data_IF_716412934901
#
_entry.id   IF_716412934901
#
_cell.length_a   1.000
_cell.length_b   1.000
_cell.length_c   1.000
_cell.angle_alpha   90.00
_cell.angle_beta   90.00
_cell.angle_gamma   90.00
#
_symmetry.space_group_name_H-M   'P 1'
#
loop_
_entity.id
_entity.type
_entity.pdbx_description
1 polymer ?
#
# COMPACT_ATOMS: atom_id res chain seq x y z
N UNK A 1 17.69 42.72 -34.97
CA UNK A 1 18.63 41.51 -34.34
C UNK A 1 18.62 41.52 -32.90
N UNK A 2 18.80 42.75 -32.46
CA UNK A 2 19.07 42.39 -31.43
C UNK A 2 17.61 42.40 -29.95
N UNK A 3 16.80 42.70 -29.97
CA UNK A 3 15.80 42.05 -29.36
C UNK A 3 15.25 41.05 -29.19
N UNK A 4 15.54 40.25 -30.66
CA UNK A 4 15.12 38.75 -30.56
C UNK A 4 16.43 38.21 -29.29
N UNK A 5 17.56 38.55 -29.80
CA UNK A 5 18.27 37.61 -28.41
C UNK A 5 17.70 38.08 -27.23
N UNK A 6 17.53 39.14 -26.92
CA UNK A 6 16.83 39.28 -25.54
C UNK A 6 15.80 38.83 -25.11
N UNK A 7 14.90 38.41 -25.83
CA UNK A 7 13.88 37.66 -25.49
C UNK A 7 14.01 36.22 -25.72
N UNK A 8 14.71 35.84 -26.84
CA UNK A 8 15.78 34.64 -26.55
C UNK A 8 16.33 34.29 -25.21
N UNK A 9 17.34 35.38 -24.60
CA UNK A 9 17.88 35.12 -23.45
C UNK A 9 16.70 35.07 -22.11
N UNK A 10 15.34 36.01 -22.24
CA UNK A 10 14.99 35.96 -21.00
C UNK A 10 13.58 34.54 -21.03
N UNK A 11 13.51 34.21 -22.15
CA UNK A 11 12.81 32.55 -22.18
C UNK A 11 13.50 31.82 -21.92
N UNK A 12 15.00 31.57 -21.81
CA UNK A 12 16.34 30.54 -21.33
C UNK A 12 16.22 30.77 -20.04
N UNK A 13 16.18 32.44 -19.22
CA UNK A 13 16.14 32.28 -17.90
C UNK A 13 14.74 31.95 -17.27
N UNK A 14 13.49 31.74 -17.90
CA UNK A 14 12.34 31.75 -17.32
C UNK A 14 12.04 29.74 -17.42
N UNK A 15 12.57 29.20 -18.78
CA UNK A 15 12.68 27.45 -18.24
C UNK A 15 13.60 27.04 -17.10
N UNK A 16 14.96 27.87 -17.22
CA UNK A 16 15.88 27.44 -16.37
C UNK A 16 15.33 28.08 -14.69
N UNK A 17 14.95 28.74 -14.69
CA UNK A 17 13.85 29.20 -12.82
C UNK A 17 12.76 27.70 -13.16
N UNK A 18 11.70 27.75 -13.77
CA UNK A 18 11.08 26.64 -14.26
C UNK A 18 11.45 25.73 -13.52
N UNK A 19 12.24 25.14 -14.22
CA UNK A 19 13.18 23.87 -13.98
C UNK A 19 14.09 23.40 -12.63
N UNK A 20 14.45 24.46 -12.12
CA UNK A 20 14.90 24.67 -10.60
C UNK A 20 13.87 24.72 -9.62
N UNK A 21 12.82 25.19 -9.82
CA UNK A 21 11.61 25.27 -9.07
C UNK A 21 11.19 23.61 -9.01
N UNK A 22 10.92 22.98 -9.81
CA UNK A 22 10.55 21.62 -10.21
C UNK A 22 11.36 21.17 -9.56
N UNK A 23 13.13 21.08 -9.63
CA UNK A 23 13.57 20.20 -9.25
C UNK A 23 13.66 20.15 -7.88
N UNK A 24 13.67 21.32 -6.93
CA UNK A 24 13.65 21.54 -5.48
C UNK A 24 12.23 21.22 -5.33
N UNK A 25 11.09 20.93 -5.61
CA UNK A 25 10.21 20.61 -5.32
C UNK A 25 10.10 19.13 -4.95
N UNK A 26 10.49 18.22 -6.09
CA UNK A 26 10.92 17.15 -6.37
C UNK A 26 11.76 16.62 -5.70
N UNK A 27 12.90 16.88 -5.17
CA UNK A 27 13.74 16.50 -4.20
C UNK A 27 13.49 16.35 -3.07
N UNK A 28 12.51 17.95 -2.49
CA UNK A 28 12.10 18.03 -0.98
C UNK A 28 11.26 17.00 -0.64
N UNK A 29 10.20 17.16 -1.37
CA UNK A 29 9.29 16.08 -1.00
C UNK A 29 9.67 14.55 -0.95
N UNK A 30 10.83 14.30 -1.97
CA UNK A 30 11.60 13.22 -1.62
C UNK A 30 12.46 12.81 -0.42
N UNK A 31 13.24 14.04 -0.28
CA UNK A 31 13.92 13.67 0.97
C UNK A 31 12.93 13.97 2.23
N UNK A 32 11.87 14.67 2.34
CA UNK A 32 10.96 14.61 3.43
C UNK A 32 10.02 12.97 3.47
N UNK A 33 10.14 12.50 2.51
CA UNK A 33 9.94 10.96 2.05
C UNK A 33 10.47 10.60 2.95
N UNK A 34 11.78 10.09 2.36
CA UNK A 34 13.25 9.20 3.00
C UNK A 34 13.23 9.60 4.75
N UNK A 35 12.76 10.34 5.04
CA UNK A 35 13.07 10.73 6.84
C UNK A 35 11.74 10.43 7.52
N UNK A 36 10.73 10.66 6.78
CA UNK A 36 9.51 10.25 7.98
C UNK A 36 8.60 9.23 7.20
N UNK A 37 9.38 8.33 6.39
CA UNK A 37 8.56 6.94 5.92
C UNK A 37 9.73 6.28 5.62
N UNK A 38 10.68 5.80 6.70
CA UNK A 38 11.61 5.22 6.04
C UNK A 38 11.65 3.42 6.02
N UNK A 39 10.04 2.86 6.53
CA UNK A 39 9.78 1.76 5.96
C UNK A 39 9.08 1.49 4.68
N UNK A 40 8.95 2.85 3.40
CA UNK A 40 8.72 2.82 2.63
C UNK A 40 9.56 2.92 1.80
N UNK A 41 10.49 4.01 2.10
CA UNK A 41 11.50 4.39 1.26
C UNK A 41 13.25 4.18 1.78
N UNK A 42 14.44 4.09 0.95
CA UNK A 42 15.78 4.20 1.27
C UNK A 42 16.52 4.87 0.57
N UNK A 43 17.84 5.22 0.46
CA UNK A 43 18.36 5.62 -0.79
C UNK A 43 19.17 4.36 -0.96
N UNK A 44 19.95 3.65 0.38
CA UNK A 44 20.37 2.03 0.08
C UNK A 44 19.68 1.10 -0.36
N UNK A 45 20.13 0.95 -1.54
CA UNK A 45 19.02 -0.42 -2.48
C UNK A 45 19.17 -1.66 -1.33
N UNK A 46 19.89 -2.08 -0.65
CA UNK A 46 20.00 -2.98 -0.01
C UNK A 46 19.12 -3.27 1.14
N UNK A 47 18.63 -2.05 1.46
CA UNK A 47 17.76 -1.66 2.75
C UNK A 47 16.49 -2.62 2.93
N UNK A 48 16.17 -2.84 3.86
CA UNK A 48 15.05 -3.79 3.86
C UNK A 48 13.89 -2.92 4.03
N UNK A 49 12.83 -2.89 3.62
CA UNK A 49 11.62 -2.33 3.08
C UNK A 49 10.26 -3.14 3.26
N UNK A 50 9.04 -2.18 3.79
CA UNK A 50 7.91 -2.62 4.02
C UNK A 50 7.16 -3.07 2.42
N UNK A 51 7.97 -1.73 2.06
CA UNK A 51 7.19 -2.02 0.23
C UNK A 51 7.70 -2.70 -0.44
N UNK A 52 6.69 -3.50 -1.42
CA UNK A 52 7.60 -4.55 -2.10
C UNK A 52 6.37 -6.03 -2.02
N UNK A 53 6.64 -6.78 -2.64
CA UNK A 53 5.62 -8.34 -2.76
C UNK A 53 6.23 -9.13 -1.71
N UNK A 54 5.31 -9.40 -0.90
CA UNK A 54 5.19 -10.89 0.10
C UNK A 54 3.97 -12.19 -0.43
N UNK A 55 5.02 -13.32 0.06
CA UNK A 55 4.13 -14.05 -0.20
C UNK A 55 3.47 -15.48 1.04
N UNK A 56 2.68 -15.89 1.64
CA UNK A 56 2.54 -16.44 2.70
C UNK A 56 1.34 -17.86 1.83
N UNK A 57 1.87 -18.62 3.28
CA UNK A 57 0.73 -19.89 2.92
C UNK A 57 -0.26 -19.85 3.74
N UNK A 58 -1.19 -20.08 4.49
CA UNK A 58 -2.31 -20.26 5.16
C UNK A 58 -2.95 -21.41 4.65
N UNK A 59 -4.01 -22.15 6.00
CA UNK A 59 -5.62 -22.85 5.65
C UNK A 59 -6.54 -21.71 6.17
N UNK A 60 -7.39 -21.81 4.85
CA UNK A 60 -8.65 -21.06 5.81
C UNK A 60 -9.52 -22.20 6.68
N UNK A 61 -10.97 -22.04 7.30
CA UNK A 61 -11.32 -22.26 8.43
C UNK A 61 -11.97 -24.04 8.11
N UNK A 62 -12.41 -23.62 6.55
CA UNK A 62 -12.65 -25.39 6.12
C UNK A 62 -11.45 -26.46 6.16
N UNK A 63 -10.07 -25.69 6.38
CA UNK A 63 -8.67 -26.56 6.40
C UNK A 63 -8.19 -26.65 4.71
N UNK A 64 -9.00 -25.61 3.45
CA UNK A 64 -9.05 -25.31 2.52
C UNK A 64 -7.06 -24.62 2.59
N UNK A 65 -6.33 -25.26 1.87
CA UNK A 65 -5.38 -24.61 1.84
C UNK A 65 -5.55 -23.54 0.65
N UNK A 66 -4.48 -22.92 0.92
CA UNK A 66 -4.60 -21.46 0.41
C UNK A 66 -2.95 -20.57 0.16
N UNK A 67 -2.50 -20.00 -0.95
CA UNK A 67 -1.55 -19.19 -0.88
C UNK A 67 -1.78 -17.69 -1.19
N UNK A 68 -1.62 -16.89 -0.53
CA UNK A 68 -1.93 -15.16 -0.21
C UNK A 68 -0.46 -14.76 -1.23
N UNK A 69 -0.25 -13.93 -1.93
CA UNK A 69 0.31 -12.88 -2.49
C UNK A 69 0.16 -11.56 -2.34
N UNK A 70 0.69 -10.81 -1.41
CA UNK A 70 0.58 -9.23 -0.90
C UNK A 70 1.56 -8.64 -1.33
N UNK A 71 1.30 -7.30 -2.16
CA UNK A 71 1.86 -6.42 -3.04
C UNK A 71 1.45 -5.03 -2.17
N UNK A 72 2.41 -4.50 -1.04
CA UNK A 72 2.44 -3.62 -0.52
C UNK A 72 3.54 -2.04 -1.54
N UNK A 73 2.46 -1.14 -1.84
CA UNK A 73 3.05 0.00 -2.68
C UNK A 73 3.55 1.07 -2.17
N UNK A 74 4.33 1.62 -3.10
CA UNK A 74 5.16 3.22 -2.00
C UNK A 74 3.70 3.95 -1.81
N UNK A 75 3.47 4.73 -0.88
CA UNK A 75 2.68 5.94 -0.41
C UNK A 75 2.53 6.80 -1.13
N UNK A 76 3.41 7.24 -2.38
CA UNK A 76 3.66 7.91 -3.61
C UNK A 76 4.76 7.72 -4.70
N UNK A 77 4.04 7.44 -5.47
CA UNK A 77 4.68 6.67 -6.68
C UNK A 77 5.57 7.75 -7.58
N UNK A 78 6.58 7.77 -7.86
CA UNK A 78 7.62 8.48 -8.58
C UNK A 78 6.77 9.92 -10.11
N UNK A 79 5.63 9.13 -10.51
CA UNK A 79 4.72 10.05 -11.50
C UNK A 79 4.12 10.78 -10.76
N UNK A 80 3.50 10.44 -9.69
CA UNK A 80 2.72 11.20 -8.86
C UNK A 80 3.32 12.28 -8.16
N UNK A 81 4.55 12.22 -7.24
CA UNK A 81 5.81 12.79 -7.41
C UNK A 81 5.87 13.75 -8.86
N UNK A 82 5.98 13.45 -9.31
CA UNK A 82 6.50 14.52 -10.95
C UNK A 82 5.54 15.59 -11.20
N UNK A 83 4.59 14.52 -10.92
CA UNK A 83 2.89 15.11 -11.42
C UNK A 83 2.94 16.42 -10.16
N UNK A 84 3.31 16.42 -9.01
CA UNK A 84 3.09 16.95 -7.87
C UNK A 84 4.29 18.46 -8.03
N UNK A 85 5.32 17.92 -8.31
CA UNK A 85 6.14 19.02 -8.46
C UNK A 85 5.80 19.95 -9.67
N UNK A 86 5.18 19.33 -10.70
CA UNK A 86 5.06 20.36 -11.75
C UNK A 86 4.02 21.32 -11.50
N UNK A 87 3.15 20.88 -10.60
CA UNK A 87 1.90 21.95 -10.67
C UNK A 87 2.16 23.14 -9.72
N UNK A 88 1.91 24.37 -10.67
CA UNK A 88 1.79 25.63 -9.63
C UNK A 88 0.90 25.80 -9.10
N UNK A 89 1.21 25.87 -7.50
CA UNK A 89 0.45 25.33 -6.48
C UNK A 89 -1.24 26.18 -6.38
N UNK A 90 -1.94 24.87 -6.66
CA UNK A 90 -3.42 25.05 -6.76
C UNK A 90 -4.12 24.76 -5.07
N UNK A 91 -4.61 25.28 -4.73
CA UNK A 91 -4.96 25.21 -2.91
C UNK A 91 -5.96 24.35 -3.31
N UNK A 92 -5.38 23.14 -1.73
CA UNK A 92 -6.09 22.01 -2.01
C UNK A 92 -7.62 21.40 -2.02
N UNK A 93 -7.41 20.84 -2.84
CA UNK A 93 -8.80 19.62 -2.74
C UNK A 93 -8.66 18.62 -1.89
N UNK A 94 -9.20 18.64 -1.07
CA UNK A 94 -9.38 17.09 -0.06
C UNK A 94 -9.60 15.75 -0.55
N UNK A 95 -8.32 15.13 -0.23
CA UNK A 95 -8.26 13.90 0.26
C UNK A 95 -6.49 13.78 0.47
N UNK A 96 -5.76 14.82 1.25
CA UNK A 96 -4.71 14.37 1.50
C UNK A 96 -4.50 12.89 2.77
N UNK A 97 -4.33 11.99 2.04
CA UNK A 97 -3.30 11.05 2.87
C UNK A 97 -2.24 11.39 3.49
N UNK A 98 -2.98 12.58 4.86
CA UNK A 98 -1.64 13.45 5.49
C UNK A 98 -1.04 12.31 6.53
N UNK A 99 -1.80 10.84 6.60
CA UNK A 99 -0.29 10.13 8.03
C UNK A 99 0.34 9.67 6.82
N UNK A 100 1.38 9.72 7.52
CA UNK A 100 2.76 9.63 6.73
C UNK A 100 3.41 8.24 7.30
N UNK A 101 2.01 7.53 7.75
CA UNK A 101 2.06 6.22 8.25
C UNK A 101 1.29 4.87 7.05
N UNK A 102 0.37 5.33 6.47
CA UNK A 102 -0.30 4.72 5.67
C UNK A 102 0.39 4.16 4.45
N UNK A 103 -0.78 2.94 4.51
CA UNK A 103 0.12 2.53 3.18
C UNK A 103 -1.36 1.55 2.33
N UNK A 104 -0.92 1.69 0.88
CA UNK A 104 -2.53 0.97 0.17
C UNK A 104 -1.35 -0.27 -0.33
N UNK A 105 -2.56 -1.17 -0.87
CA UNK A 105 -1.89 -2.57 -1.76
C UNK A 105 -2.97 -2.76 -2.48
N UNK A 106 -2.84 -4.11 -3.30
CA UNK A 106 -3.13 -5.50 -3.22
C UNK A 106 -2.79 -6.65 -2.96
N UNK A 107 -4.16 -7.80 -3.02
CA UNK A 107 -3.66 -8.98 -2.56
C UNK A 107 -4.24 -9.92 -3.44
N UNK A 108 -3.48 -10.66 -4.14
CA UNK A 108 -4.32 -12.17 -4.45
C UNK A 108 -4.28 -13.28 -3.46
N UNK A 109 -5.57 -13.77 -3.05
CA UNK A 109 -4.89 -15.46 -2.52
C UNK A 109 -5.38 -16.28 -3.74
N UNK A 110 -4.96 -17.75 -3.68
CA UNK A 110 -4.92 -18.62 -5.03
C UNK A 110 -5.67 -19.94 -3.94
N UNK A 111 -6.44 -20.73 -4.31
CA UNK A 111 -7.35 -21.66 -3.82
C UNK A 111 -7.04 -22.89 -4.94
N UNK A 112 -7.40 -24.10 -4.26
CA UNK A 112 -8.53 -24.94 -5.49
C UNK A 112 -9.98 -24.76 -5.70
N UNK A 113 -10.51 -23.70 -5.32
CA UNK A 113 -11.70 -22.91 -5.29
C UNK A 113 -11.18 -22.16 -6.45
N UNK A 114 -10.42 -21.49 -6.90
CA UNK A 114 -10.14 -20.50 -7.86
C UNK A 114 -8.89 -19.30 -7.03
N UNK A 115 -9.31 -18.42 -8.11
CA UNK A 115 -8.42 -16.93 -7.40
C UNK A 115 -9.45 -16.11 -7.06
N UNK A 116 -8.82 -14.98 -5.62
CA UNK A 116 -9.50 -14.33 -5.27
C UNK A 116 -8.73 -12.69 -4.98
N UNK A 117 -9.01 -11.68 -5.42
CA UNK A 117 -8.39 -10.00 -5.60
C UNK A 117 -8.86 -9.09 -4.70
N UNK A 118 -7.73 -8.58 -4.36
CA UNK A 118 -8.52 -7.86 -2.77
C UNK A 118 -7.60 -6.26 -3.05
N UNK A 119 -8.35 -5.43 -2.46
CA UNK A 119 -7.70 -4.04 -2.46
C UNK A 119 -7.08 -3.65 -0.92
N UNK A 120 -6.19 -3.56 -0.34
CA UNK A 120 -5.58 -3.51 0.83
C UNK A 120 -5.23 -2.69 1.40
N UNK A 121 -5.71 -1.55 2.68
CA UNK A 121 -5.26 -0.56 3.77
C UNK A 121 -4.72 -0.76 5.07
N UNK A 122 -3.70 -0.60 5.17
CA UNK A 122 -2.90 -0.34 6.54
C UNK A 122 -2.35 0.95 6.95
N UNK A 123 -1.77 0.91 8.26
CA UNK A 123 -1.08 1.99 8.74
C UNK A 123 0.35 1.07 9.43
N UNK A 124 1.33 1.89 9.87
CA UNK A 124 2.30 1.36 10.45
C UNK A 124 2.17 2.12 11.74
N UNK A 125 2.34 1.80 12.71
CA UNK A 125 2.55 2.30 14.32
C UNK A 125 3.56 2.60 14.41
N UNK A 126 4.74 2.30 15.01
CA UNK A 126 5.79 2.76 15.28
C UNK A 126 7.15 3.72 14.30
N UNK A 127 7.33 4.07 14.80
CA UNK A 127 8.30 5.20 14.22
C UNK A 127 9.56 4.58 13.37
N UNK A 128 9.96 3.73 14.19
CA UNK A 128 10.75 2.69 12.86
C UNK A 128 10.44 2.04 12.13
N UNK A 129 9.00 2.06 12.28
CA UNK A 129 8.49 1.27 11.33
C UNK A 129 7.52 -0.10 10.92
N UNK A 130 8.28 -0.77 11.71
CA UNK A 130 8.60 -2.46 12.11
C UNK A 130 6.95 -3.00 12.35
N UNK A 131 6.02 -2.04 13.31
CA UNK A 131 4.81 -2.61 13.68
C UNK A 131 3.66 -2.20 13.07
N UNK A 132 2.93 -2.72 12.58
CA UNK A 132 1.50 -2.58 11.79
C UNK A 132 0.24 -2.54 12.54
N UNK A 133 -0.33 -1.67 12.31
CA UNK A 133 -1.77 -1.14 13.11
C UNK A 133 -2.58 -2.80 11.99
N UNK A 134 -4.49 -2.54 12.61
CA UNK A 134 -5.01 -3.24 11.94
C UNK A 134 -4.61 -2.85 10.19
N UNK A 135 -4.60 -3.76 9.49
CA UNK A 135 -4.37 -4.04 7.78
C UNK A 135 -6.21 -4.47 7.26
N UNK A 136 -6.72 -3.46 6.55
CA UNK A 136 -7.88 -3.87 5.93
C UNK A 136 -7.91 -4.47 4.93
N UNK A 137 -9.04 -5.49 4.14
CA UNK A 137 -9.07 -6.16 2.91
C UNK A 137 -10.34 -5.90 2.32
N UNK A 138 -10.41 -5.07 1.62
CA UNK A 138 -11.39 -4.99 0.21
C UNK A 138 -11.50 -5.79 -1.31
N UNK A 139 -12.41 -5.92 -1.94
CA UNK A 139 -12.78 -6.69 -3.17
C UNK A 139 -13.34 -5.42 -3.61
N UNK A 140 -13.12 -5.12 -4.95
CA UNK A 140 -13.50 -3.65 -5.79
C UNK A 140 -14.34 -3.39 -6.21
N UNK A 141 -15.43 -4.28 -6.17
CA UNK A 141 -16.77 -4.24 -6.53
C UNK A 141 -17.68 -4.18 -5.13
N UNK A 142 -16.84 -3.98 -4.10
CA UNK A 142 -17.38 -3.65 -2.67
C UNK A 142 -18.83 -5.22 -2.48
N UNK A 143 -18.89 -5.96 -3.39
CA UNK A 143 -19.07 -7.36 -3.69
C UNK A 143 -18.20 -8.67 -3.63
N UNK A 144 -18.39 -8.98 -2.24
CA UNK A 144 -17.19 -10.27 -2.43
C UNK A 144 -17.45 -11.25 -3.72
N UNK A 145 -16.46 -12.02 -4.17
CA UNK A 145 -17.19 -13.12 -4.97
C UNK A 145 -18.55 -14.04 -4.63
N UNK A 146 -19.09 -14.16 -5.42
CA UNK A 146 -20.46 -14.26 -5.29
C UNK A 146 -20.07 -16.37 -5.20
N UNK A 147 -19.33 -16.71 -4.62
CA UNK A 147 -19.44 -18.16 -3.85
C UNK A 147 -19.00 -17.91 -2.89
N UNK A 148 -20.05 -19.05 -2.13
CA UNK A 148 -19.55 -19.49 -0.49
C UNK A 148 -18.33 -19.86 0.20
N UNK A 149 -17.85 -18.62 0.60
CA UNK A 149 -16.38 -18.90 1.02
C UNK A 149 -16.52 -17.76 1.98
N UNK A 150 -14.77 -18.41 2.70
CA UNK A 150 -14.15 -17.59 4.14
C UNK A 150 -13.44 -16.39 2.70
N UNK A 151 -13.80 -15.24 3.00
CA UNK A 151 -13.25 -14.25 2.54
C UNK A 151 -12.05 -13.43 3.50
N UNK A 152 -10.97 -12.44 2.91
CA UNK A 152 -9.95 -12.09 3.99
C UNK A 152 -11.06 -10.91 4.32
N UNK A 153 -10.49 -10.40 5.49
CA UNK A 153 -11.62 -9.24 6.00
C UNK A 153 -10.91 -8.48 6.38
N UNK A 154 -9.62 -8.66 7.69
CA UNK A 154 -9.03 -7.96 8.28
C UNK A 154 -7.65 -8.59 8.69
N UNK A 155 -6.33 -8.08 8.87
CA UNK A 155 -5.64 -8.42 9.70
C UNK A 155 -5.52 -7.81 11.01
N UNK A 156 -5.80 -8.70 12.09
CA UNK A 156 -5.54 -8.16 13.76
C UNK A 156 -4.43 -6.60 13.66
N UNK A 157 -4.45 -6.00 14.60
CA UNK A 157 -3.22 -5.49 15.45
C UNK A 157 -2.00 -6.30 16.04
N UNK A 158 -0.93 -6.14 15.26
CA UNK A 158 0.01 -6.69 15.82
C UNK A 158 1.33 -7.10 14.92
N UNK A 159 0.34 -6.99 13.55
CA UNK A 159 1.38 -7.62 12.69
C UNK A 159 2.67 -6.70 12.75
N UNK A 160 4.17 -7.38 12.12
CA UNK A 160 5.18 -7.03 12.05
C UNK A 160 5.74 -7.63 11.03
N UNK A 161 6.74 -6.74 10.46
CA UNK A 161 7.84 -7.08 9.70
C UNK A 161 9.24 -6.85 10.29
N UNK A 162 10.47 -7.67 9.57
CA UNK A 162 11.86 -7.23 9.92
C UNK A 162 12.66 -7.75 8.29
N UNK A 163 13.18 -7.44 7.75
CA UNK A 163 13.90 -7.77 6.58
C UNK A 163 13.26 -8.09 5.50
N UNK A 164 13.11 -9.48 5.18
CA UNK A 164 12.46 -10.72 4.29
C UNK A 164 11.19 -11.02 4.97
N UNK A 165 10.67 -11.16 6.26
CA UNK A 165 9.62 -11.47 6.79
C UNK A 165 8.46 -10.55 7.24
N UNK A 166 7.41 -11.34 7.09
CA UNK A 166 5.81 -10.37 7.65
C UNK A 166 5.30 -11.30 8.15
N UNK A 167 4.41 -10.71 9.29
CA UNK A 167 3.83 -11.67 10.04
C UNK A 167 2.57 -10.53 10.07
N UNK A 168 1.60 -11.19 10.03
CA UNK A 168 -0.17 -10.81 9.75
C UNK A 168 -0.68 -12.44 10.34
N UNK A 169 -1.72 -11.40 11.41
CA UNK A 169 -3.37 -12.21 11.85
C UNK A 169 -4.11 -11.88 11.16
N UNK A 170 -4.59 -12.60 10.59
CA UNK A 170 -5.61 -12.71 9.36
C UNK A 170 -7.19 -12.90 10.06
N UNK A 171 -8.34 -12.20 9.78
CA UNK A 171 -9.44 -12.44 10.39
C UNK A 171 -10.32 -12.75 8.85
N UNK A 172 -11.08 -13.83 8.74
CA UNK A 172 -11.74 -14.58 8.37
C UNK A 172 -13.48 -13.69 7.77
N UNK A 173 -14.22 -13.47 6.92
CA UNK A 173 -15.53 -13.52 7.26
C UNK A 173 -16.12 -14.38 5.89
N UNK A 174 -17.23 -15.27 6.98
CA UNK A 174 -17.85 -15.94 5.60
C UNK A 174 -18.74 -14.89 4.78
N UNK A 175 -18.73 -15.17 3.91
CA UNK A 175 -20.14 -14.78 2.95
C UNK A 175 -20.76 -15.64 2.08
N UNK A 176 -21.89 -15.48 2.39
CA UNK A 176 -23.09 -16.04 1.59
C UNK A 176 -23.40 -15.66 -0.02
N UNK A 177 -23.61 -17.04 -0.87
CA UNK A 177 -23.97 -16.79 -2.23
C UNK A 177 -25.15 -15.39 -2.37
N UNK A 178 -26.08 -15.43 -1.39
CA UNK A 178 -26.94 -13.77 -1.82
C UNK A 178 -26.29 -12.98 -1.16
N UNK A 179 -25.01 -12.82 -0.93
CA UNK A 179 -24.12 -11.82 -0.76
C UNK A 179 -24.05 -11.14 0.78
N UNK A 180 -25.18 -11.61 1.89
CA UNK A 180 -25.05 -11.63 3.04
C UNK A 180 -23.59 -12.00 3.86
N UNK A 181 -22.86 -10.94 4.61
CA UNK A 181 -21.91 -11.09 5.04
C UNK A 181 -22.28 -11.31 6.52
N UNK A 182 -21.66 -12.44 7.13
CA UNK A 182 -22.09 -13.03 9.14
C UNK A 182 -20.68 -12.48 9.59
N UNK A 183 -20.81 -11.40 10.13
CA UNK A 183 -19.70 -11.76 11.38
C UNK A 183 -20.54 -10.98 12.39
N UNK A 184 -20.25 -11.76 13.00
CA UNK A 184 -21.13 -12.40 14.77
C UNK A 184 -20.04 -12.40 15.61
N UNK A 185 -19.66 -11.29 16.05
CA UNK A 185 -18.91 -11.97 17.12
C UNK A 185 -19.20 -12.46 18.81
N UNK A 186 -20.48 -13.49 18.51
CA UNK A 186 -20.95 -13.92 19.48
C UNK A 186 -21.00 -15.08 18.95
N UNK A 187 -20.77 -15.84 17.50
CA UNK A 187 -20.53 -16.95 17.00
C UNK A 187 -19.22 -17.34 16.40
N UNK A 188 -18.37 -18.55 17.52
CA UNK A 188 -17.20 -18.74 17.45
C UNK A 188 -16.64 -19.32 16.38
N UNK A 189 -17.62 -20.08 15.46
CA UNK A 189 -17.86 -20.41 13.85
C UNK A 189 -16.97 -18.40 13.03
N UNK A 190 -17.48 -17.76 13.42
CA UNK A 190 -16.90 -16.50 12.61
C UNK A 190 -15.63 -15.55 13.17
N UNK A 191 -15.36 -15.91 14.45
CA UNK A 191 -14.20 -15.13 14.71
C UNK A 191 -13.04 -16.04 14.12
N UNK A 192 -12.61 -16.52 13.24
CA UNK A 192 -11.56 -17.07 12.52
C UNK A 192 -10.55 -16.44 12.32
N UNK A 193 -9.34 -16.89 13.40
CA UNK A 193 -7.74 -15.74 12.78
C UNK A 193 -6.70 -17.05 12.13
N UNK A 194 -6.30 -16.89 11.59
CA UNK A 194 -4.96 -16.89 11.05
C UNK A 194 -3.96 -16.56 11.48
N UNK A 195 -2.87 -16.96 11.86
CA UNK A 195 -1.67 -16.03 11.53
C UNK A 195 -0.64 -16.51 10.20
N UNK A 196 -0.23 -16.17 9.70
CA UNK A 196 0.19 -16.21 7.99
C UNK A 196 1.94 -15.69 8.63
N UNK A 197 2.84 -16.39 7.95
CA UNK A 197 4.21 -15.87 8.02
C UNK A 197 4.57 -15.73 6.52
N UNK A 198 4.61 -14.56 6.12
CA UNK A 198 5.06 -14.34 4.54
C UNK A 198 6.90 -14.03 4.43
N UNK A 199 7.02 -14.65 3.31
CA UNK A 199 8.64 -14.06 3.05
C UNK A 199 8.21 -13.39 2.02
N UNK A 200 9.67 -12.46 1.66
CA UNK A 200 9.52 -11.65 0.45
C UNK A 200 9.65 -12.04 -0.79
N UNK A 201 9.00 -11.87 -1.63
CA UNK A 201 9.20 -12.10 -3.00
C UNK A 201 10.51 -11.35 -3.78
N UNK A 202 11.82 -11.67 -4.06
CA UNK A 202 12.76 -10.98 -4.60
C UNK A 202 12.67 -10.96 -6.41
N UNK A 203 12.50 -9.79 -6.92
CA UNK A 203 12.75 -9.58 -8.34
C UNK A 203 13.50 -10.83 -9.05
#
# INVERSE_FOLDING_TARGET
>A
MASRTRILLFVVVLITLSWGVYECKYYYSYYADLKDRPWAYSRDENTPLLVGTWQGEFRDPDNVAKTIRLTIEPPVSDEERSRKAARRTRKRSSFSRTDKKWFGGEATVTSVRGKEEYSLSGHVRTDDGHQLGPVRFSTDDGIGPVRSNFNLHSASEGGTWQDDELTLTIGFTYTTKTGSSHWSSADPRYDKKATIHFSRIKP
#
